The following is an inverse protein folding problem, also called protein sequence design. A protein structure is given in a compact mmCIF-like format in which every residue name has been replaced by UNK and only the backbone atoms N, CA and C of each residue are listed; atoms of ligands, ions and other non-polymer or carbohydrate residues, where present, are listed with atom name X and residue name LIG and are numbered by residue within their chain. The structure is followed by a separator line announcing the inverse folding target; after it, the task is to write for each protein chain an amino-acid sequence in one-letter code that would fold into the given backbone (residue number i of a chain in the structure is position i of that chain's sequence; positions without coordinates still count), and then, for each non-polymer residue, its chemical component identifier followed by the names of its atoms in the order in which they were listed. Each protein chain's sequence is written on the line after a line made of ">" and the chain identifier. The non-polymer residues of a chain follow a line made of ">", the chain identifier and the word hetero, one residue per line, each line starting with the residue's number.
data_IF_716652468395
#
_entry.id   IF_716652468395
#
_cell.length_a   1.000
_cell.length_b   1.000
_cell.length_c   1.000
_cell.angle_alpha   90.00
_cell.angle_beta   90.00
_cell.angle_gamma   90.00
#
_symmetry.space_group_name_H-M   'P 1'
#
loop_
_entity.id
_entity.type
_entity.pdbx_description
1 polymer ?
#
# COMPACT_ATOMS: atom_id res chain seq x y z
N UNK A 1 -42.39 39.24 -0.75
CA UNK A 1 -41.29 38.30 -1.78
C UNK A 1 -40.26 38.13 -0.64
N UNK A 2 -40.40 36.63 -0.23
CA UNK A 2 -39.44 36.08 0.56
C UNK A 2 -38.49 35.03 -0.43
N UNK A 3 -37.15 35.72 -0.84
CA UNK A 3 -36.30 34.64 -0.98
C UNK A 3 -35.56 33.79 0.02
N UNK A 4 -35.75 32.32 -0.69
CA UNK A 4 -35.16 31.67 0.18
C UNK A 4 -34.04 31.31 -0.48
N UNK A 5 -32.53 31.67 0.05
CA UNK A 5 -31.56 31.43 -0.34
C UNK A 5 -31.19 29.47 -0.15
N UNK A 6 -31.00 29.01 -1.28
CA UNK A 6 -30.53 28.03 -1.31
C UNK A 6 -29.19 27.25 -0.76
N UNK A 7 -28.69 27.12 0.25
CA UNK A 7 -27.80 26.75 0.47
C UNK A 7 -27.04 25.75 0.20
N UNK A 8 -26.19 25.28 -0.93
CA UNK A 8 -26.20 24.16 -1.48
C UNK A 8 -24.99 23.82 -0.50
N UNK A 9 -24.88 22.51 0.09
CA UNK A 9 -23.82 21.98 0.86
C UNK A 9 -23.47 21.41 -0.08
N UNK A 10 -21.62 21.80 -0.35
CA UNK A 10 -21.17 20.87 -0.83
C UNK A 10 -20.21 19.98 0.20
N UNK A 11 -20.64 18.59 -0.20
CA UNK A 11 -20.51 17.95 0.17
C UNK A 11 -18.45 17.60 0.11
N UNK A 12 -17.81 17.99 0.96
CA UNK A 12 -16.17 17.31 0.96
C UNK A 12 -16.48 16.27 1.04
N UNK A 13 -15.66 15.54 -0.04
CA UNK A 13 -15.56 13.58 -0.04
C UNK A 13 -15.18 13.90 1.50
N UNK A 14 -15.31 13.11 2.80
CA UNK A 14 -14.78 12.55 3.40
C UNK A 14 -13.31 11.74 3.20
N UNK A 15 -12.03 12.35 3.55
CA UNK A 15 -11.09 11.25 2.91
C UNK A 15 -11.28 10.43 3.97
N UNK A 16 -11.54 9.26 3.57
CA UNK A 16 -12.27 8.00 4.21
C UNK A 16 -11.07 7.05 4.85
N UNK A 17 -10.31 7.93 5.83
CA UNK A 17 -9.44 7.38 6.34
C UNK A 17 -9.47 6.90 7.53
N UNK A 18 -9.43 5.30 8.36
CA UNK A 18 -9.75 4.64 8.60
C UNK A 18 -8.97 4.56 10.16
N UNK A 19 -9.69 4.29 11.41
CA UNK A 19 -9.29 4.50 12.59
C UNK A 19 -8.18 3.04 12.37
N UNK A 20 -7.06 3.38 13.43
CA UNK A 20 -5.92 1.83 13.48
C UNK A 20 -6.60 1.10 14.69
N UNK A 21 -7.29 -0.12 14.45
CA UNK A 21 -7.70 -0.93 15.54
C UNK A 21 -6.70 -1.10 16.66
N UNK A 22 -6.91 -1.53 17.95
CA UNK A 22 -6.20 -1.36 19.20
C UNK A 22 -4.83 -2.37 18.68
N UNK A 23 -5.34 -3.88 18.12
CA UNK A 23 -4.49 -4.66 17.88
C UNK A 23 -3.15 -4.22 16.99
N UNK A 24 -3.68 -3.79 15.91
CA UNK A 24 -2.68 -3.38 15.15
C UNK A 24 -2.14 -2.05 15.87
N UNK A 25 -2.76 -0.83 16.72
CA UNK A 25 -1.99 -0.15 16.75
C UNK A 25 -0.81 -0.42 18.04
N UNK A 26 -0.99 -2.01 18.87
CA UNK A 26 -0.31 -2.57 19.58
C UNK A 26 0.89 -3.22 18.61
N UNK A 27 0.94 -3.87 17.56
CA UNK A 27 1.96 -3.72 16.61
C UNK A 27 2.59 -2.86 15.92
N UNK A 28 1.85 -1.87 15.83
CA UNK A 28 2.23 -0.71 15.22
C UNK A 28 3.49 -0.19 16.65
N UNK A 29 3.34 0.02 17.31
CA UNK A 29 3.89 0.30 18.36
C UNK A 29 4.88 -0.43 18.86
N UNK A 30 4.87 -1.88 19.09
CA UNK A 30 5.81 -2.76 19.25
C UNK A 30 7.17 -2.80 18.82
N UNK A 31 6.49 -3.11 17.35
CA UNK A 31 7.68 -2.84 16.01
C UNK A 31 8.03 -1.77 15.39
N UNK A 32 7.68 -0.27 15.73
CA UNK A 32 8.07 0.87 15.41
C UNK A 32 9.33 0.56 16.08
N UNK A 33 9.62 0.80 17.21
CA UNK A 33 11.30 1.25 18.22
C UNK A 33 11.42 -0.44 18.15
N UNK A 34 11.84 -1.78 17.54
CA UNK A 34 11.89 -3.00 17.76
C UNK A 34 13.05 -3.56 16.87
N UNK A 35 13.31 -4.63 16.86
CA UNK A 35 14.20 -5.22 15.75
C UNK A 35 12.87 -6.67 15.16
N UNK A 36 13.22 -6.63 13.54
CA UNK A 36 13.01 -8.18 13.16
C UNK A 36 13.52 -9.19 12.96
N UNK A 37 12.83 -10.37 14.25
CA UNK A 37 13.70 -11.40 14.79
C UNK A 37 13.25 -12.41 14.11
N UNK A 38 12.42 -12.47 13.11
CA UNK A 38 11.95 -13.18 12.15
C UNK A 38 12.47 -12.95 10.97
N UNK A 39 13.81 -12.05 10.14
CA UNK A 39 13.79 -11.92 9.47
C UNK A 39 13.86 -12.80 7.86
N UNK A 40 12.81 -12.61 7.21
CA UNK A 40 12.85 -13.51 5.97
C UNK A 40 13.98 -12.61 4.65
N UNK A 41 14.03 -11.37 4.85
CA UNK A 41 14.76 -11.17 3.55
C UNK A 41 15.59 -9.55 4.32
N UNK A 42 16.62 -9.22 3.92
CA UNK A 42 16.98 -7.98 4.18
C UNK A 42 18.47 -7.53 3.42
N UNK A 43 18.82 -6.42 3.52
CA UNK A 43 19.87 -5.41 3.02
C UNK A 43 19.17 -4.37 1.63
N UNK A 44 17.77 -4.48 1.97
CA UNK A 44 16.97 -3.49 1.19
C UNK A 44 17.30 -1.85 1.51
N UNK A 45 17.15 -0.76 0.58
CA UNK A 45 17.15 0.18 0.45
C UNK A 45 15.73 0.62 0.24
N UNK A 46 15.78 1.96 0.87
CA UNK A 46 14.35 2.72 1.09
C UNK A 46 13.83 3.70 -0.74
N UNK A 47 14.78 3.27 -1.36
CA UNK A 47 15.47 4.27 -2.34
C UNK A 47 15.92 5.95 -2.24
N UNK A 48 16.10 6.19 -1.17
CA UNK A 48 16.30 7.42 -0.91
C UNK A 48 17.63 7.48 -0.26
N UNK A 49 18.01 7.01 0.74
CA UNK A 49 19.08 7.25 2.11
C UNK A 49 20.27 6.73 1.44
N UNK A 50 19.79 5.39 0.52
CA UNK A 50 21.07 4.30 0.20
C UNK A 50 21.62 3.50 1.23
N UNK A 51 20.79 3.21 2.51
CA UNK A 51 21.19 2.60 3.67
C UNK A 51 20.69 1.37 3.45
N UNK A 52 21.25 0.31 3.72
CA UNK A 52 20.71 -1.10 3.19
C UNK A 52 20.00 -1.59 4.49
N UNK A 53 19.31 -1.04 4.97
CA UNK A 53 19.03 -1.28 6.67
C UNK A 53 17.79 -1.87 6.75
N UNK A 54 17.25 -2.22 5.47
CA UNK A 54 15.19 -2.48 5.54
C UNK A 54 15.56 -4.32 5.32
N UNK A 55 14.35 -4.39 5.56
CA UNK A 55 13.80 -5.86 5.29
C UNK A 55 12.71 -6.46 5.64
N UNK A 56 12.23 -7.41 5.05
CA UNK A 56 10.65 -8.25 5.59
C UNK A 56 10.80 -9.13 6.51
N UNK A 57 9.87 -8.83 7.08
CA UNK A 57 9.82 -9.36 8.44
C UNK A 57 8.78 -10.33 8.72
N UNK A 58 9.00 -11.48 9.17
CA UNK A 58 7.50 -12.34 9.32
C UNK A 58 7.40 -12.89 11.02
N UNK A 59 7.46 -11.97 12.09
CA UNK A 59 6.97 -11.72 13.21
C UNK A 59 6.06 -11.93 13.50
N UNK A 60 5.11 -11.70 12.51
CA UNK A 60 3.84 -11.42 12.88
C UNK A 60 3.03 -12.83 12.41
N UNK A 61 2.23 -13.57 13.15
CA UNK A 61 1.58 -14.64 12.28
C UNK A 61 0.77 -14.40 11.47
N UNK A 62 0.97 -15.05 10.40
CA UNK A 62 0.02 -15.19 8.60
C UNK A 62 0.32 -13.93 8.02
N UNK A 63 1.59 -12.96 8.26
CA UNK A 63 1.62 -12.36 7.72
C UNK A 63 3.11 -11.81 7.67
N UNK A 64 3.89 -10.97 6.33
CA UNK A 64 5.03 -9.97 6.26
C UNK A 64 4.72 -8.72 6.48
N UNK A 65 6.08 -8.43 7.20
CA UNK A 65 5.95 -6.71 7.05
C UNK A 65 7.50 -5.83 7.19
N UNK A 66 7.20 -4.69 6.42
CA UNK A 66 8.70 -3.81 6.60
C UNK A 66 8.68 -3.25 7.68
N UNK A 67 10.35 -3.89 7.73
CA UNK A 67 10.84 -2.57 8.96
C UNK A 67 11.98 -2.10 8.83
N UNK A 68 12.87 -1.66 9.04
CA UNK A 68 14.42 -1.00 8.99
C UNK A 68 14.89 -0.87 10.43
N UNK A 69 16.37 -1.55 10.34
CA UNK A 69 17.35 -1.50 11.55
C UNK A 69 17.39 -0.16 12.02
N UNK A 70 17.65 0.69 11.20
CA UNK A 70 17.82 1.87 11.28
C UNK A 70 17.33 2.70 12.23
N UNK A 71 17.91 3.37 12.71
CA UNK A 71 17.54 4.42 13.89
C UNK A 71 17.30 3.66 15.55
N UNK A 72 17.86 2.46 15.52
CA UNK A 72 16.91 1.64 16.95
C UNK A 72 15.65 1.03 16.40
N UNK A 73 15.05 0.81 14.87
CA UNK A 73 13.78 0.68 15.05
C UNK A 73 13.21 1.90 13.74
N UNK A 74 12.47 1.25 12.72
CA UNK A 74 11.54 1.86 11.93
C UNK A 74 11.13 1.15 10.94
N UNK A 75 10.41 2.22 10.14
CA UNK A 75 9.20 1.57 9.03
C UNK A 75 9.96 1.86 7.66
N UNK A 76 8.98 1.85 6.88
CA UNK A 76 9.68 2.44 5.24
C UNK A 76 9.09 3.74 5.06
N UNK A 77 9.78 4.63 4.24
CA UNK A 77 9.29 5.50 3.28
C UNK A 77 7.86 5.06 2.12
N UNK A 78 7.68 5.95 1.83
CA UNK A 78 6.46 5.80 0.53
C UNK A 78 6.86 6.46 -0.68
N UNK A 79 7.76 5.82 -1.30
CA UNK A 79 7.83 6.01 -2.68
C UNK A 79 7.01 6.05 -3.42
N UNK A 80 6.68 6.60 -4.88
CA UNK A 80 5.32 6.51 -5.68
C UNK A 80 5.58 5.54 -6.72
N UNK A 81 5.04 4.78 -6.77
CA UNK A 81 4.87 3.85 -8.22
C UNK A 81 4.04 3.84 -8.93
N UNK A 82 4.05 4.51 -10.25
CA UNK A 82 2.84 4.63 -11.36
C UNK A 82 2.85 3.56 -12.72
N UNK A 83 3.44 2.38 -12.11
CA UNK A 83 3.16 1.37 -13.18
C UNK A 83 1.76 0.93 -13.48
N UNK A 84 1.75 -0.14 -14.94
CA UNK A 84 0.27 -0.65 -15.09
C UNK A 84 0.09 0.46 -15.86
N UNK A 85 -1.67 0.31 -15.96
CA UNK A 85 -2.30 1.05 -16.87
C UNK A 85 -2.69 2.61 -16.78
N UNK A 86 -2.20 3.54 -17.53
CA UNK A 86 -2.53 5.23 -17.43
C UNK A 86 -1.35 5.56 -16.95
N UNK A 87 0.01 4.60 -17.23
CA UNK A 87 1.27 5.39 -16.30
C UNK A 87 1.73 6.25 -16.71
N UNK A 88 1.19 7.25 -17.08
CA UNK A 88 1.26 8.75 -17.75
C UNK A 88 0.20 9.83 -17.57
N UNK A 89 -1.11 9.13 -17.17
CA UNK A 89 -2.10 10.00 -16.51
C UNK A 89 -1.42 10.54 -15.61
N UNK A 90 -2.61 11.92 -14.72
CA UNK A 90 -2.88 12.33 -13.47
C UNK A 90 -1.45 13.13 -13.19
N UNK A 91 -1.00 12.88 -11.85
CA UNK A 91 0.26 13.37 -11.08
C UNK A 91 1.31 12.08 -11.12
N UNK A 92 1.16 11.32 -12.42
CA UNK A 92 1.93 10.32 -13.17
C UNK A 92 2.64 11.10 -13.96
N UNK A 93 2.28 12.26 -14.59
CA UNK A 93 2.50 12.21 -16.19
C UNK A 93 4.00 12.72 -16.00
N UNK A 94 4.64 12.91 -14.35
CA UNK A 94 6.13 13.34 -14.57
C UNK A 94 6.91 12.59 -14.17
N UNK A 95 6.72 11.14 -13.90
CA UNK A 95 7.27 9.85 -13.73
C UNK A 95 8.42 9.66 -14.74
N UNK A 96 9.27 9.49 -14.65
CA UNK A 96 10.51 9.14 -15.63
C UNK A 96 11.06 7.48 -15.62
N UNK A 97 10.41 7.00 -14.56
CA UNK A 97 10.64 5.32 -14.51
C UNK A 97 9.23 4.46 -14.94
N UNK A 98 8.20 4.90 -15.02
CA UNK A 98 6.44 4.05 -14.92
C UNK A 98 6.44 3.43 -16.31
N UNK A 99 6.42 2.18 -15.93
CA UNK A 99 6.15 1.06 -17.03
C UNK A 99 4.05 0.85 -17.25
N UNK A 100 4.40 0.19 -18.53
CA UNK A 100 3.17 0.51 -18.91
C UNK A 100 2.05 -1.24 -18.32
N UNK A 101 2.90 -1.51 -17.40
CA UNK A 101 2.49 -3.06 -17.04
C UNK A 101 2.91 -3.38 -15.46
N UNK A 102 2.13 -3.56 -14.25
CA UNK A 102 2.32 -4.24 -13.33
C UNK A 102 2.73 -5.70 -13.19
N UNK A 103 3.32 -6.20 -12.06
CA UNK A 103 3.54 -7.50 -11.86
C UNK A 103 2.86 -8.66 -12.67
N UNK A 104 1.10 -8.26 -12.04
CA UNK A 104 0.22 -9.00 -11.99
C UNK A 104 -0.79 -9.18 -13.06
N UNK A 105 -0.73 -8.05 -13.99
CA UNK A 105 -1.38 -7.79 -15.49
C UNK A 105 -1.70 -9.02 -15.85
N UNK A 106 -1.10 -10.09 -16.22
CA UNK A 106 -1.96 -10.92 -16.87
C UNK A 106 -2.94 -12.05 -15.59
N UNK A 107 -3.24 -11.82 -14.41
CA UNK A 107 -4.07 -12.03 -13.44
C UNK A 107 -5.61 -11.71 -13.40
N UNK A 108 -5.27 -10.18 -14.47
CA UNK A 108 -6.09 -9.20 -14.18
C UNK A 108 -7.80 -9.19 -15.13
N UNK A 109 -7.51 -9.90 -16.10
CA UNK A 109 -8.17 -9.85 -17.41
C UNK A 109 -9.72 -10.43 -16.49
N UNK A 110 -9.28 -11.66 -15.76
CA UNK A 110 -10.45 -12.25 -15.21
C UNK A 110 -11.32 -11.29 -14.80
N UNK A 111 -11.07 -10.29 -14.17
CA UNK A 111 -11.69 -9.01 -13.56
C UNK A 111 -12.41 -8.06 -13.94
N UNK A 112 -12.30 -8.10 -15.55
CA UNK A 112 -12.62 -7.19 -16.33
C UNK A 112 -12.00 -5.88 -16.81
N UNK A 113 -10.31 -5.90 -16.07
CA UNK A 113 -9.56 -4.97 -16.22
C UNK A 113 -7.98 -5.40 -17.11
N UNK A 114 -7.50 -4.73 -17.82
CA UNK A 114 -6.06 -5.10 -18.82
C UNK A 114 -4.65 -5.37 -17.58
N UNK A 115 -4.75 -3.76 -16.73
CA UNK A 115 -4.42 -4.20 -15.67
C UNK A 115 -4.76 -2.74 -14.37
N UNK A 116 -3.71 -3.01 -13.40
CA UNK A 116 -4.42 -2.15 -12.06
C UNK A 116 -4.03 -0.25 -12.84
N UNK A 117 -4.92 0.82 -12.72
CA UNK A 117 -4.31 1.63 -12.80
C UNK A 117 -3.92 2.78 -12.00
N UNK A 118 -2.78 3.21 -11.49
CA UNK A 118 -1.81 3.47 -10.15
C UNK A 118 -3.14 4.65 -9.48
N UNK A 119 -3.45 5.85 -10.39
CA UNK A 119 -4.28 6.64 -10.12
C UNK A 119 -5.72 6.19 -9.83
N UNK A 120 -6.21 5.13 -10.04
CA UNK A 120 -7.22 4.02 -9.63
C UNK A 120 -7.27 3.61 -8.39
N UNK A 121 -6.59 2.51 -8.90
CA UNK A 121 -6.20 1.29 -7.84
C UNK A 121 -5.34 1.70 -6.77
N UNK A 122 -5.17 1.56 -5.10
CA UNK A 122 -4.42 1.69 -4.23
C UNK A 122 -3.39 -0.15 -4.10
N UNK A 123 -2.68 0.18 -4.42
CA UNK A 123 -1.96 -1.20 -4.22
C UNK A 123 0.05 -0.79 -4.02
N UNK A 124 0.59 -1.84 -3.61
CA UNK A 124 1.94 -1.48 -2.59
C UNK A 124 2.40 -2.29 -4.12
N UNK A 125 3.88 -2.52 -3.86
CA UNK A 125 5.37 -2.59 -4.79
C UNK A 125 5.79 -3.46 -3.44
N UNK A 126 5.56 -4.69 -3.77
CA UNK A 126 6.12 -5.65 -2.03
C UNK A 126 5.99 -7.15 -2.91
N UNK A 127 8.16 -7.17 -2.71
CA UNK A 127 8.93 -8.29 -2.69
C UNK A 127 9.57 -7.50 -4.23
N UNK A 128 10.55 -8.03 -4.60
CA UNK A 128 11.84 -7.49 -5.21
C UNK A 128 12.67 -8.83 -5.43
N UNK A 129 13.51 -8.64 -6.44
CA UNK A 129 14.63 -9.32 -7.59
C UNK A 129 15.31 -10.22 -6.41
N UNK A 130 15.56 -10.16 -5.20
CA UNK A 130 16.25 -10.96 -4.16
C UNK A 130 14.89 -11.49 -3.21
N UNK A 131 13.71 -11.31 -3.05
CA UNK A 131 12.80 -11.87 -2.28
C UNK A 131 11.17 -11.97 -2.86
N UNK A 132 10.94 -13.15 -3.12
CA UNK A 132 9.86 -13.14 -3.45
C UNK A 132 8.52 -14.29 -2.13
N UNK A 133 7.79 -12.83 -2.29
CA UNK A 133 6.73 -13.30 -0.88
C UNK A 133 5.77 -14.48 -0.98
N UNK A 134 5.56 -14.50 -2.27
CA UNK A 134 5.06 -16.58 -2.68
C UNK A 134 5.81 -17.56 -2.01
N UNK A 135 7.02 -17.67 -1.91
CA UNK A 135 7.99 -18.09 -0.91
C UNK A 135 7.40 -18.39 0.63
N UNK A 136 6.89 -17.19 1.19
CA UNK A 136 6.25 -17.39 2.34
C UNK A 136 4.55 -16.97 2.54
N UNK A 137 4.65 -17.67 1.16
CA UNK A 137 2.93 -17.87 1.51
C UNK A 137 1.92 -16.15 1.18
N UNK A 138 2.42 -15.38 0.78
CA UNK A 138 1.52 -14.39 0.00
C UNK A 138 1.42 -14.81 -1.03
N UNK A 139 -0.05 -14.35 -1.84
CA UNK A 139 -0.65 -14.87 -3.20
C UNK A 139 -1.05 -13.55 -3.65
N UNK A 140 -0.08 -13.29 -5.08
CA UNK A 140 -0.90 -11.94 -5.96
C UNK A 140 -2.30 -12.12 -5.71
N UNK A 141 -1.87 -9.88 -5.65
CA UNK A 141 -3.61 -9.80 -5.02
C UNK A 141 -3.81 -9.57 -3.90
N UNK A 142 -2.82 -10.23 -2.93
CA UNK A 142 -3.62 -10.09 -1.44
C UNK A 142 -3.77 -8.60 -0.94
N UNK A 143 -5.10 -8.72 0.05
CA UNK A 143 -5.35 -7.30 0.32
C UNK A 143 -3.75 -7.08 1.35
N UNK A 144 -3.49 -5.75 1.41
CA UNK A 144 -2.34 -5.08 2.59
C UNK A 144 -3.08 -4.37 3.01
N UNK A 145 -2.31 -3.96 4.36
CA UNK A 145 -2.75 -3.34 5.59
C UNK A 145 -1.62 -2.47 5.49
N UNK A 146 -1.73 -0.59 5.32
CA UNK A 146 -0.94 0.23 5.67
C UNK A 146 -1.31 1.12 6.15
N UNK A 147 -0.28 1.83 7.16
CA UNK A 147 -0.51 2.36 8.06
C UNK A 147 0.16 4.12 7.96
N UNK A 148 -0.14 5.07 8.02
CA UNK A 148 0.91 6.05 7.74
C UNK A 148 -0.31 7.05 8.37
N UNK A 149 0.50 8.54 8.17
CA UNK A 149 -0.34 9.71 8.89
C UNK A 149 -1.41 9.38 10.43
N UNK A 150 -1.13 8.47 11.12
CA UNK A 150 -1.67 7.63 12.02
C UNK A 150 -3.26 7.15 11.77
N UNK A 151 -3.37 6.81 10.70
CA UNK A 151 -4.23 6.11 9.75
C UNK A 151 -3.99 4.92 9.14
N UNK A 152 -5.25 3.85 8.94
CA UNK A 152 -5.12 2.56 8.09
C UNK A 152 -6.07 3.28 6.63
N UNK A 153 -5.04 2.59 6.25
CA UNK A 153 -5.90 2.47 4.72
C UNK A 153 -5.86 0.93 4.46
N UNK A 154 -6.16 0.45 2.97
CA UNK A 154 -5.99 -0.98 2.77
C UNK A 154 -5.69 -0.65 0.73
N UNK A 155 -4.93 -1.37 -0.14
CA UNK A 155 -4.52 -1.70 -0.75
C UNK A 155 -4.40 -3.43 -1.29
N UNK A 156 -3.83 -3.13 -2.30
CA UNK A 156 -3.10 -4.76 -2.76
C UNK A 156 -2.01 -4.95 -3.04
N UNK A 157 -0.95 -6.05 -3.16
CA UNK A 157 0.06 -6.14 -3.27
C UNK A 157 -0.10 -6.22 -5.15
N UNK A 158 0.12 -5.37 -5.63
CA UNK A 158 -0.15 -5.32 -7.07
C UNK A 158 0.77 -4.97 -7.93
N UNK A 159 2.40 -4.91 -7.37
CA UNK A 159 3.57 -5.00 -8.23
C UNK A 159 4.51 -5.51 -7.62
N UNK A 160 5.76 -5.77 -7.80
CA UNK A 160 7.08 -6.01 -7.25
C UNK A 160 7.99 -5.39 -7.87
N UNK A 161 9.45 -4.94 -7.27
CA UNK A 161 10.40 -4.36 -7.64
C UNK A 161 11.63 -4.66 -8.20
N UNK A 162 11.76 -4.44 -9.74
CA UNK A 162 13.06 -4.93 -10.53
C UNK A 162 14.44 -4.96 -9.23
N UNK A 163 14.60 -4.50 -8.46
CA UNK A 163 15.73 -3.74 -7.76
C UNK A 163 15.88 -4.05 -6.28
N UNK A 164 16.24 -3.63 -5.71
CA UNK A 164 16.79 -3.33 -4.06
C UNK A 164 15.96 -2.41 -3.23
N UNK A 165 15.31 -1.56 -3.29
CA UNK A 165 14.60 -0.68 -3.01
C UNK A 165 12.96 -0.86 -2.07
N UNK A 166 12.48 -0.40 -1.03
CA UNK A 166 11.26 -1.28 -0.41
C UNK A 166 10.67 -0.49 -0.14
N UNK A 167 8.93 0.00 0.07
CA UNK A 167 8.12 1.26 0.58
C UNK A 167 8.28 1.80 -0.75
N UNK A 168 7.45 1.72 -1.77
CA UNK A 168 6.88 2.23 -2.78
C UNK A 168 5.73 1.65 -3.00
N UNK A 169 4.37 2.69 -3.53
CA UNK A 169 3.20 2.04 -3.82
C UNK A 169 2.45 3.31 -4.77
N UNK A 170 1.23 2.40 -4.94
CA UNK A 170 0.62 3.44 -5.90
C UNK A 170 0.49 5.14 -5.61
N UNK A 171 0.21 5.97 -6.49
CA UNK A 171 -0.01 7.20 -6.44
C UNK A 171 -1.24 7.58 -5.85
N UNK A 172 -2.13 6.55 -6.22
CA UNK A 172 -3.50 6.80 -5.47
C UNK A 172 -3.62 6.44 -3.66
N UNK A 173 -2.68 5.14 -3.74
CA UNK A 173 -2.52 5.15 -2.19
C UNK A 173 -1.94 6.02 -1.42
N UNK A 174 -0.88 6.70 -2.26
CA UNK A 174 0.32 7.53 -1.29
C UNK A 174 -0.78 9.05 -1.24
N UNK A 175 -1.52 9.28 -2.11
CA UNK A 175 -2.59 10.47 -1.80
C UNK A 175 -3.74 10.24 -1.11
N UNK A 176 -4.08 9.08 -0.57
CA UNK A 176 -4.88 8.85 0.54
C UNK A 176 -3.99 8.60 1.83
N UNK A 177 -2.93 8.32 2.07
CA UNK A 177 -1.91 8.66 3.08
C UNK A 177 -1.84 10.07 3.15
N UNK A 178 -1.46 11.35 1.96
CA UNK A 178 -0.48 12.01 2.26
C UNK A 178 -1.56 13.05 1.16
N UNK A 179 -2.95 13.41 1.40
CA UNK A 179 -3.73 14.10 0.57
C UNK A 179 -2.79 15.72 0.13
N UNK A 180 -2.17 16.26 1.15
CA UNK A 180 -1.67 17.57 1.39
C UNK A 180 -0.47 18.00 0.96
N UNK A 181 0.66 16.59 0.14
CA UNK A 181 2.37 16.83 0.31
C UNK A 181 2.41 16.73 -1.36
N UNK A 182 1.51 16.86 -1.93
CA UNK A 182 1.27 16.84 -3.49
C UNK A 182 2.47 15.94 -4.41
N UNK A 183 2.09 14.90 -3.77
CA UNK A 183 2.75 13.80 -4.09
C UNK A 183 2.17 13.26 -5.63
N UNK A 184 3.50 13.14 -6.61
CA UNK A 184 3.54 12.91 -7.92
C UNK A 184 4.59 11.71 -8.34
N UNK A 185 4.68 11.20 -9.11
CA UNK A 185 5.48 10.36 -10.02
C UNK A 185 6.68 10.74 -9.63
N UNK A 186 7.15 11.75 -9.84
CA UNK A 186 8.71 11.78 -8.97
C UNK A 186 8.68 12.98 -7.85
N UNK A 187 7.77 12.64 -6.67
CA UNK A 187 7.70 13.19 -4.83
C UNK A 187 6.82 12.16 -4.44
N UNK A 188 7.44 11.23 -3.63
CA UNK A 188 7.07 10.37 -2.66
C UNK A 188 7.19 11.31 -1.58
N UNK A 189 6.70 10.31 -0.24
CA UNK A 189 6.84 10.84 1.31
C UNK A 189 8.24 9.86 1.80
N UNK A 190 9.01 10.92 1.84
CA UNK A 190 10.07 10.52 2.60
C UNK A 190 10.65 9.64 4.22
N UNK A 191 9.87 10.26 4.55
CA UNK A 191 9.72 10.26 6.09
C UNK A 191 9.72 8.62 6.61
N UNK A 192 10.90 7.80 7.03
CA UNK A 192 10.66 5.88 7.29
C UNK A 192 9.49 5.70 8.23
N UNK A 193 8.17 6.16 8.34
CA UNK A 193 7.19 6.41 9.50
C UNK A 193 6.02 5.45 8.52
N UNK A 194 5.74 4.74 7.11
CA UNK A 194 5.06 4.10 6.89
C UNK A 194 5.01 2.32 7.05
N UNK A 195 4.18 1.66 7.50
CA UNK A 195 3.95 0.40 7.93
C UNK A 195 3.33 -0.34 6.86
N UNK A 196 3.70 -1.45 6.27
CA UNK A 196 3.14 -2.23 5.43
C UNK A 196 2.97 -3.69 5.74
N UNK A 197 1.75 -4.23 5.77
CA UNK A 197 1.25 -5.42 6.21
C UNK A 197 1.00 -6.36 4.92
N UNK A 198 1.68 -7.57 4.59
CA UNK A 198 1.30 -7.96 3.37
C UNK A 198 0.53 -9.44 4.40
N UNK A 199 -0.54 -9.39 3.75
CA UNK A 199 -1.50 -10.92 4.23
C UNK A 199 -0.97 -12.03 3.74
N UNK A 200 -1.05 -13.61 4.37
CA UNK A 200 -0.48 -14.61 3.28
C UNK A 200 -1.95 -15.18 3.56
N UNK A 201 -1.39 -16.62 3.00
CA UNK A 201 -2.64 -17.26 2.59
C UNK A 201 -4.10 -17.56 1.88
N UNK A 202 -4.41 -17.97 0.76
CA UNK A 202 -5.53 -17.96 -0.28
C UNK A 202 -6.96 -16.95 0.14
N UNK A 203 -6.81 -16.80 1.86
CA UNK A 203 -7.78 -16.47 1.82
C UNK A 203 -8.13 -14.49 2.17
N UNK A 204 -6.31 -14.24 1.25
CA UNK A 204 -6.04 -12.87 1.62
C UNK A 204 -6.51 -12.22 0.18
N UNK A 205 -6.79 -12.92 -0.68
CA UNK A 205 -7.35 -12.48 -2.14
C UNK A 205 -8.68 -11.86 -2.33
N UNK A 206 -9.05 -10.84 -2.61
CA UNK A 206 -10.30 -10.16 -2.76
C UNK A 206 -10.94 -11.06 -3.82
N UNK A 207 -10.44 -11.35 -4.50
CA UNK A 207 -11.42 -12.10 -5.82
C UNK A 207 -12.28 -11.34 -6.48
N UNK A 208 -13.23 -11.82 -6.70
CA UNK A 208 -14.75 -11.39 -7.64
C UNK A 208 -14.93 -10.39 -6.84
N UNK A 209 -15.09 -9.66 -5.15
CA UNK A 209 -15.56 -9.27 -4.44
C UNK A 209 -15.46 -7.66 -4.59
N UNK A 210 -13.62 -7.31 -4.74
CA UNK A 210 -13.10 -5.99 -4.93
C UNK A 210 -13.71 -5.79 -6.30
N UNK A 211 -14.03 -3.94 -6.14
CA UNK A 211 -14.68 -3.46 -7.28
C UNK A 211 -13.15 -3.35 -8.39
N UNK A 212 -13.08 -3.90 -8.99
CA UNK A 212 -11.27 -3.88 -9.96
C UNK A 212 -12.04 -2.92 -11.35
N UNK A 213 -13.11 -2.57 -11.44
CA UNK A 213 -13.67 -1.51 -12.65
C UNK A 213 -13.84 -0.43 -12.59
N UNK A 214 -14.00 -0.11 -11.09
CA UNK A 214 -14.31 1.28 -10.49
C UNK A 214 -12.90 2.35 -11.21
N UNK A 215 -13.86 3.54 -11.59
CA UNK A 215 -13.00 5.07 -11.59
C UNK A 215 -12.52 5.66 -10.59
N UNK A 216 -12.60 5.36 -9.25
CA UNK A 216 -13.00 5.81 -8.09
C UNK A 216 -11.58 5.30 -7.18
N UNK A 217 -10.97 5.74 -6.28
CA UNK A 217 -9.88 5.42 -5.75
C UNK A 217 -10.70 4.90 -4.03
N UNK A 218 -11.62 5.46 -3.84
CA UNK A 218 -12.25 5.11 -2.54
C UNK A 218 -12.81 4.03 -2.56
N UNK A 219 -13.69 4.24 -3.70
CA UNK A 219 -14.38 2.90 -3.95
C UNK A 219 -14.19 1.59 -4.37
N UNK A 220 -12.61 1.60 -4.65
CA UNK A 220 -11.91 0.43 -4.66
C UNK A 220 -11.44 -0.11 -3.22
N UNK A 221 -10.84 0.84 -2.65
CA UNK A 221 -10.42 0.37 -1.06
C UNK A 221 -11.56 0.27 -0.12
N UNK A 222 -12.47 0.91 -0.41
CA UNK A 222 -14.16 0.53 0.43
C UNK A 222 -14.36 -1.30 -0.11
N UNK A 223 -13.98 -1.56 -1.20
CA UNK A 223 -14.36 -2.93 -1.55
C UNK A 223 -13.91 -3.90 -0.85
N UNK A 224 -12.94 -3.62 -0.96
CA UNK A 224 -11.80 -4.65 -0.28
C UNK A 224 -11.55 -4.49 1.56
N UNK A 225 -12.09 -3.40 1.89
CA UNK A 225 -12.01 -2.92 3.56
C UNK A 225 -12.74 -4.34 4.13
N UNK A 226 -13.78 -4.44 4.00
CA UNK A 226 -14.87 -5.98 4.97
C UNK A 226 -13.72 -7.22 5.16
N UNK A 227 -12.85 -7.34 3.80
CA UNK A 227 -11.96 -8.67 4.00
C UNK A 227 -10.14 -7.98 4.71
N UNK A 228 -10.16 -6.82 4.07
CA UNK A 228 -9.10 -6.12 5.36
C UNK A 228 -9.12 -5.97 6.68
N UNK A 229 -10.15 -6.01 7.12
CA UNK A 229 -10.91 -5.54 8.50
C UNK A 229 -10.73 -6.64 9.26
N UNK A 230 -10.95 -8.11 8.44
CA UNK A 230 -10.94 -9.19 8.89
C UNK A 230 -9.45 -9.88 9.16
N UNK A 231 -8.62 -9.56 8.38
CA UNK A 231 -7.03 -9.73 8.24
C UNK A 231 -6.67 -9.07 9.55
N UNK A 232 -6.90 -8.04 9.68
CA UNK A 232 -6.26 -7.27 10.83
C UNK A 232 -6.87 -7.63 12.07
N UNK A 233 -8.07 -8.24 12.43
CA UNK A 233 -8.33 -8.54 13.27
C UNK A 233 -7.94 -9.66 13.50
N UNK A 234 -7.48 -10.49 12.77
CA UNK A 234 -6.70 -11.98 13.45
C UNK A 234 -4.93 -11.54 13.27
N UNK A 235 -4.68 -10.34 13.43
CA UNK A 235 -3.43 -9.83 13.73
C UNK A 235 -3.09 -10.60 15.33
N UNK A 236 -1.88 -10.97 15.49
CA UNK A 236 -1.53 -11.41 17.02
C UNK A 236 0.25 -11.18 16.87
N UNK A 237 0.43 -10.39 17.91
CA UNK A 237 2.19 -10.45 18.29
C UNK A 237 2.52 -11.58 19.28
#
# INVERSE_FOLDING_TARGET
>A
MHYATLAALLSAGLVSAYDVPDNLRQIYDNHKSGKCNNKLAGGFTDGISGESTFAYCGDIDGAIFLHSSGNGGQYDNMDVDCDGANNTGGDCANDPSGQGQTAFMDSLNQYGIDDLDANVHPYVVFGNSDFDPQEYGMEPLSVMAVVCGDQLFYGIWGDTNGADSTGEASISLAQLCYPDDGLTGDNGHGEDDVLYIGFTGKNAVPGDEADWTTDDTEAFEESIKELGDKLVAGLQD
#
